data_IF_509261792495
#
_entry.id   IF_509261792495
#
_cell.length_a   1.000
_cell.length_b   1.000
_cell.length_c   1.000
_cell.angle_alpha   90.00
_cell.angle_beta   90.00
_cell.angle_gamma   90.00
#
_symmetry.space_group_name_H-M   'P 1'
#
loop_
_entity.id
_entity.type
_entity.pdbx_description
1 polymer ?
#
# COMPACT_ATOMS: atom_id res chain seq x y z
N UNK A 1 -21.79 -60.74 16.70
CA UNK A 1 -20.58 -60.49 15.55
C UNK A 1 -20.84 -59.68 14.89
N UNK A 2 -20.53 -58.78 13.68
CA UNK A 2 -20.59 -57.17 14.23
C UNK A 2 -21.14 -56.39 14.23
N UNK A 3 -21.01 -55.15 14.74
CA UNK A 3 -22.26 -54.09 15.07
C UNK A 3 -21.45 -52.98 13.74
N UNK A 4 -22.62 -52.28 12.99
CA UNK A 4 -21.86 -51.28 12.14
C UNK A 4 -22.38 -50.26 13.12
N UNK A 5 -21.50 -49.42 12.87
CA UNK A 5 -21.21 -48.01 13.82
C UNK A 5 -21.37 -46.81 12.68
N UNK A 6 -22.44 -45.97 12.35
CA UNK A 6 -22.79 -44.67 11.54
C UNK A 6 -22.17 -43.47 12.15
N UNK A 7 -21.96 -43.07 11.20
CA UNK A 7 -21.05 -41.32 11.97
C UNK A 7 -21.52 -40.27 10.48
N UNK A 8 -22.98 -39.88 10.43
CA UNK A 8 -23.20 -38.78 9.81
C UNK A 8 -22.06 -37.36 9.78
N UNK A 9 -21.76 -36.84 9.00
CA UNK A 9 -20.67 -35.86 8.16
C UNK A 9 -21.49 -34.67 7.94
N UNK A 10 -22.07 -33.80 8.06
CA UNK A 10 -23.11 -32.74 7.14
C UNK A 10 -22.17 -32.03 6.29
N UNK A 11 -22.61 -31.72 5.48
CA UNK A 11 -22.08 -30.92 3.98
C UNK A 11 -22.56 -29.11 4.55
N UNK A 12 -21.30 -28.53 4.87
CA UNK A 12 -21.45 -26.81 5.03
C UNK A 12 -20.68 -26.83 3.32
N UNK A 13 -21.73 -26.21 2.29
CA UNK A 13 -21.09 -25.46 1.38
C UNK A 13 -20.42 -23.85 1.44
N UNK A 14 -19.65 -24.37 1.34
CA UNK A 14 -18.94 -22.43 1.07
C UNK A 14 -18.54 -22.90 -0.35
N UNK A 15 -18.91 -21.50 -1.04
CA UNK A 15 -18.71 -21.45 -2.33
C UNK A 15 -17.27 -19.88 -2.24
N UNK A 16 -16.41 -20.49 -2.89
CA UNK A 16 -15.11 -19.26 -3.08
C UNK A 16 -14.86 -19.20 -4.45
N UNK A 17 -15.09 -18.13 -5.20
CA UNK A 17 -14.46 -17.62 -6.27
C UNK A 17 -13.72 -17.17 -6.56
N UNK A 18 -12.58 -18.16 -6.71
CA UNK A 18 -11.25 -17.83 -7.62
C UNK A 18 -11.21 -17.07 -8.56
N UNK A 19 -10.59 -15.83 -8.66
CA UNK A 19 -10.58 -15.02 -10.00
C UNK A 19 -9.12 -15.47 -10.26
N UNK A 20 -8.90 -15.87 -11.45
CA UNK A 20 -7.55 -16.61 -11.50
C UNK A 20 -6.87 -15.14 -13.04
N UNK A 21 -5.45 -15.10 -12.52
CA UNK A 21 -5.52 -13.64 -13.35
C UNK A 21 -4.16 -14.60 -14.06
N UNK A 22 -3.86 -14.23 -15.56
CA UNK A 22 -3.34 -14.48 -16.25
C UNK A 22 -2.21 -13.30 -16.87
N UNK A 23 -1.04 -13.71 -16.97
CA UNK A 23 0.11 -12.70 -17.21
C UNK A 23 0.27 -13.15 -18.63
N UNK A 24 0.44 -12.30 -19.51
CA UNK A 24 0.43 -12.27 -21.09
C UNK A 24 2.52 -11.61 -21.02
N UNK A 25 3.31 -12.71 -21.46
CA UNK A 25 4.12 -11.97 -22.17
C UNK A 25 4.55 -11.88 -23.61
N UNK A 26 4.81 -10.68 -23.92
CA UNK A 26 5.32 -10.45 -25.25
C UNK A 26 6.61 -10.60 -25.47
N UNK A 27 6.85 -11.01 -26.79
CA UNK A 27 7.95 -11.40 -27.50
C UNK A 27 9.57 -10.88 -26.96
N UNK A 28 9.01 -9.72 -26.22
CA UNK A 28 10.48 -8.88 -25.34
C UNK A 28 10.48 -9.05 -24.38
N UNK A 29 9.84 -10.08 -23.29
CA UNK A 29 9.44 -10.19 -21.81
C UNK A 29 9.10 -9.61 -21.09
N UNK A 30 8.44 -8.36 -21.60
CA UNK A 30 7.63 -7.18 -20.75
C UNK A 30 6.41 -7.88 -20.13
N UNK A 31 6.03 -7.90 -18.99
CA UNK A 31 4.75 -8.41 -17.96
C UNK A 31 3.54 -7.31 -18.14
N UNK A 32 2.34 -7.71 -19.12
CA UNK A 32 1.22 -6.23 -18.64
C UNK A 32 0.28 -7.25 -17.99
N UNK A 33 -0.42 -6.89 -17.06
CA UNK A 33 -1.43 -6.73 -16.49
C UNK A 33 -2.78 -6.90 -16.87
N UNK A 34 -4.15 -7.99 -17.43
CA UNK A 34 -5.09 -7.75 -18.19
C UNK A 34 -6.11 -8.67 -17.69
N UNK A 35 -7.27 -8.47 -17.71
CA UNK A 35 -8.23 -9.14 -16.83
C UNK A 35 -9.37 -9.73 -18.30
N UNK A 36 -9.67 -10.89 -18.11
CA UNK A 36 -10.58 -11.50 -19.29
C UNK A 36 -11.94 -11.43 -18.26
N UNK A 37 -13.03 -11.25 -18.91
CA UNK A 37 -14.37 -11.37 -18.49
C UNK A 37 -14.82 -12.68 -18.30
N UNK A 38 -15.48 -12.65 -16.82
CA UNK A 38 -16.08 -14.27 -16.76
C UNK A 38 -17.57 -14.36 -17.05
N UNK A 39 -17.85 -15.20 -18.20
CA UNK A 39 -19.11 -15.44 -18.40
C UNK A 39 -19.64 -16.15 -16.88
N UNK A 40 -21.12 -15.73 -17.07
CA UNK A 40 -22.24 -16.02 -15.92
C UNK A 40 -22.22 -17.31 -16.17
N UNK A 41 -22.47 -18.50 -15.10
CA UNK A 41 -23.19 -19.87 -15.66
C UNK A 41 -24.44 -19.48 -15.31
N UNK A 42 -25.30 -19.74 -15.95
CA UNK A 42 -26.92 -20.08 -15.09
C UNK A 42 -26.86 -21.54 -15.03
N UNK A 43 -27.58 -21.58 -13.82
CA UNK A 43 -28.25 -22.80 -13.56
C UNK A 43 -28.75 -23.44 -14.06
N UNK A 44 -29.40 -24.68 -14.42
CA UNK A 44 -29.69 -25.39 -15.54
C UNK A 44 -30.36 -26.68 -14.37
N UNK A 45 -31.78 -26.27 -14.60
CA UNK A 45 -32.65 -27.85 -13.49
C UNK A 45 -32.71 -28.85 -14.31
N UNK A 46 -32.70 -30.09 -13.70
CA UNK A 46 -32.90 -31.44 -14.13
C UNK A 46 -34.43 -31.30 -14.82
N UNK A 47 -35.17 -31.15 -15.87
CA UNK A 47 -35.88 -32.05 -16.21
C UNK A 47 -35.79 -33.02 -17.12
N UNK A 48 -36.39 -34.75 -17.08
CA UNK A 48 -36.12 -35.87 -17.77
C UNK A 48 -37.12 -35.55 -19.19
N UNK A 49 -36.65 -35.48 -20.19
CA UNK A 49 -37.17 -36.26 -21.49
C UNK A 49 -36.38 -37.03 -22.56
N UNK A 50 -37.01 -38.31 -23.04
CA UNK A 50 -36.63 -39.06 -24.08
C UNK A 50 -36.33 -38.22 -25.70
N UNK A 51 -35.30 -38.53 -26.61
CA UNK A 51 -35.72 -39.02 -27.68
C UNK A 51 -34.06 -38.64 -28.34
N UNK A 52 -33.52 -39.60 -29.38
CA UNK A 52 -32.84 -39.39 -30.41
C UNK A 52 -33.37 -38.78 -31.54
N UNK A 53 -32.31 -38.24 -32.94
CA UNK A 53 -31.99 -39.14 -33.29
C UNK A 53 -30.86 -38.64 -34.63
N UNK A 54 -30.58 -39.69 -34.90
CA UNK A 54 -29.49 -40.05 -36.78
C UNK A 54 -28.46 -38.94 -37.07
N UNK A 55 -27.08 -39.13 -37.16
CA UNK A 55 -26.05 -38.84 -38.04
C UNK A 55 -26.50 -38.72 -39.62
N UNK A 56 -25.87 -37.81 -40.18
CA UNK A 56 -25.57 -38.85 -41.59
C UNK A 56 -23.96 -38.85 -41.75
N UNK A 57 -23.60 -39.93 -42.17
CA UNK A 57 -22.51 -40.11 -42.74
C UNK A 57 -21.95 -39.88 -44.19
N UNK A 58 -21.08 -39.38 -44.41
CA UNK A 58 -20.43 -39.32 -45.58
C UNK A 58 -19.12 -39.20 -46.00
N UNK A 59 -18.60 -40.28 -46.36
CA UNK A 59 -16.89 -40.83 -46.63
C UNK A 59 -16.47 -40.39 -47.82
N UNK A 60 -15.10 -40.79 -47.58
CA UNK A 60 -14.07 -40.91 -48.68
C UNK A 60 -12.47 -40.17 -48.93
N UNK A 61 -11.51 -40.82 -49.18
CA UNK A 61 -10.61 -42.43 -49.30
C UNK A 61 -9.65 -41.79 -49.07
N UNK A 62 -9.64 -43.44 -47.91
CA UNK A 62 -7.92 -43.98 -47.41
C UNK A 62 -6.86 -43.70 -48.75
N UNK A 63 -5.84 -43.19 -48.76
CA UNK A 63 -4.76 -43.47 -49.54
C UNK A 63 -3.63 -43.55 -48.51
N UNK A 64 -2.76 -44.76 -48.41
CA UNK A 64 -1.58 -45.44 -47.75
C UNK A 64 -0.73 -44.75 -48.18
N UNK A 65 0.24 -44.23 -47.48
CA UNK A 65 1.82 -44.31 -48.01
C UNK A 65 2.58 -44.35 -46.37
N UNK A 66 3.54 -45.60 -47.05
CA UNK A 66 4.48 -46.32 -46.30
C UNK A 66 5.08 -44.76 -45.03
N UNK A 67 5.52 -45.18 -43.74
CA UNK A 67 6.57 -44.92 -42.83
C UNK A 67 7.95 -45.26 -44.03
N UNK A 68 8.92 -44.39 -44.19
CA UNK A 68 10.22 -44.37 -44.54
C UNK A 68 11.08 -43.68 -43.22
N UNK A 69 12.22 -44.51 -42.86
CA UNK A 69 12.90 -43.66 -41.63
C UNK A 69 13.67 -42.41 -41.88
N UNK A 70 13.39 -41.57 -40.86
CA UNK A 70 14.23 -40.32 -40.66
C UNK A 70 15.01 -40.99 -39.25
N UNK A 71 16.25 -40.76 -38.71
CA UNK A 71 16.90 -40.99 -37.29
C UNK A 71 16.29 -40.37 -36.44
N UNK A 72 15.77 -40.49 -35.76
CA UNK A 72 15.27 -39.19 -34.74
C UNK A 72 16.13 -38.60 -34.18
N UNK A 73 16.88 -37.67 -34.38
CA UNK A 73 17.66 -36.41 -33.72
C UNK A 73 17.18 -35.95 -32.87
N UNK A 74 16.79 -37.02 -31.29
CA UNK A 74 16.30 -36.46 -30.28
C UNK A 74 17.09 -35.09 -29.97
N UNK A 75 16.43 -33.83 -30.53
CA UNK A 75 17.35 -32.59 -29.93
C UNK A 75 17.03 -32.51 -28.57
N UNK A 76 17.67 -33.23 -27.28
CA UNK A 76 18.11 -32.99 -26.01
C UNK A 76 18.13 -31.26 -26.22
N UNK A 77 16.34 -31.13 -25.45
CA UNK A 77 16.13 -30.09 -24.76
C UNK A 77 17.77 -29.54 -23.48
N UNK A 78 18.50 -28.23 -23.69
CA UNK A 78 19.32 -28.22 -22.44
C UNK A 78 18.03 -28.35 -21.20
N UNK A 79 18.71 -29.10 -20.19
CA UNK A 79 18.22 -28.83 -18.98
C UNK A 79 17.69 -28.27 -18.74
N UNK A 80 16.93 -27.63 -18.69
CA UNK A 80 16.29 -26.20 -18.59
C UNK A 80 15.89 -26.39 -16.36
N UNK A 81 16.90 -25.91 -15.83
CA UNK A 81 16.39 -25.72 -14.37
C UNK A 81 15.25 -25.28 -14.29
N UNK A 82 14.27 -26.11 -14.11
CA UNK A 82 13.09 -25.35 -13.56
C UNK A 82 13.63 -25.12 -12.27
N UNK A 83 14.11 -24.08 -11.96
CA UNK A 83 13.81 -23.56 -10.57
C UNK A 83 12.92 -23.59 -10.68
N UNK A 84 11.83 -23.81 -9.18
CA UNK A 84 10.43 -24.42 -8.77
C UNK A 84 10.01 -23.46 -8.59
N UNK A 85 8.99 -22.87 -9.43
CA UNK A 85 7.62 -22.11 -9.45
C UNK A 85 7.32 -21.88 -7.64
N UNK A 86 7.77 -20.79 -6.98
CA UNK A 86 7.37 -20.29 -5.40
C UNK A 86 6.09 -21.55 -5.32
N UNK A 87 5.88 -22.52 -4.31
CA UNK A 87 4.64 -23.09 -3.97
C UNK A 87 3.95 -23.02 -4.34
N UNK A 88 2.25 -22.99 -4.72
CA UNK A 88 0.93 -22.17 -5.02
C UNK A 88 0.50 -22.33 -3.87
N UNK A 89 0.88 -22.23 -2.72
CA UNK A 89 1.10 -21.91 -1.22
C UNK A 89 1.03 -20.61 -1.12
N UNK A 90 1.08 -19.67 -1.69
CA UNK A 90 1.08 -18.04 -0.95
C UNK A 90 0.38 -18.08 0.20
N UNK A 91 0.82 -17.93 1.26
CA UNK A 91 0.24 -17.46 2.68
C UNK A 91 -1.01 -16.89 2.04
N UNK A 92 -2.58 -17.06 2.74
CA UNK A 92 -3.60 -15.76 2.76
C UNK A 92 -2.59 -14.24 3.11
N UNK A 93 -3.02 -13.37 2.24
CA UNK A 93 -2.71 -12.28 2.20
C UNK A 93 -2.78 -11.60 4.27
N UNK A 94 -1.77 -10.90 4.77
CA UNK A 94 -2.21 -10.81 6.04
C UNK A 94 -3.52 -9.56 5.53
N UNK A 95 -4.01 -9.30 6.86
CA UNK A 95 -4.66 -7.76 7.20
C UNK A 95 -3.73 -6.76 6.91
N UNK A 96 -4.21 -6.36 5.61
CA UNK A 96 -3.43 -4.63 5.48
C UNK A 96 -2.06 -5.54 4.41
N UNK A 97 -2.20 -6.29 3.51
CA UNK A 97 -0.98 -6.81 3.02
C UNK A 97 -0.45 -5.82 2.05
N UNK A 98 0.43 -5.43 2.17
CA UNK A 98 1.17 -4.38 1.34
C UNK A 98 1.86 -5.36 -0.34
N UNK A 99 1.91 -5.03 -1.15
CA UNK A 99 2.32 -5.22 -2.60
C UNK A 99 3.04 -4.35 -3.07
N UNK A 100 4.45 -4.62 -3.59
CA UNK A 100 5.26 -3.75 -4.43
C UNK A 100 5.85 -2.88 -3.43
N UNK A 101 6.31 -1.55 -4.12
CA UNK A 101 6.91 -0.33 -3.57
C UNK A 101 5.63 0.76 -3.19
N UNK A 102 6.31 1.45 -2.61
CA UNK A 102 4.85 2.99 -2.30
C UNK A 102 4.63 3.56 -3.65
N UNK A 103 5.38 3.24 -4.64
CA UNK A 103 5.40 3.89 -6.20
C UNK A 103 4.75 3.18 -7.15
N UNK A 104 4.36 1.77 -7.10
CA UNK A 104 4.65 1.13 -7.79
C UNK A 104 3.95 -0.50 -6.95
N UNK A 105 2.13 -0.28 -6.38
CA UNK A 105 2.13 -1.10 -5.52
C UNK A 105 0.95 -1.36 -5.69
N UNK A 106 0.13 -2.44 -4.36
CA UNK A 106 -1.14 -2.27 -4.40
C UNK A 106 -1.25 -2.74 -2.74
N UNK A 107 -2.77 -2.40 -2.96
CA UNK A 107 -2.95 -3.20 -0.85
C UNK A 107 -4.28 -4.10 -1.24
N UNK A 108 -3.84 -5.15 -0.61
CA UNK A 108 -5.07 -6.51 -0.12
C UNK A 108 -5.44 -6.40 1.07
N UNK A 109 -6.24 -6.80 1.20
CA UNK A 109 -7.05 -7.02 2.78
C UNK A 109 -6.93 -5.54 3.32
N UNK A 110 -7.35 -4.32 3.02
CA UNK A 110 -7.02 -3.22 3.50
C UNK A 110 -7.69 -2.97 5.42
N UNK A 111 -6.74 -1.96 5.92
CA UNK A 111 -7.44 -1.39 6.94
C UNK A 111 -7.73 0.14 6.45
N UNK A 112 -9.14 0.08 7.01
CA UNK A 112 -9.40 1.84 6.80
C UNK A 112 -9.39 2.48 7.76
N UNK A 113 -8.84 4.09 8.05
CA UNK A 113 -8.69 4.63 9.15
C UNK A 113 -10.34 5.25 9.42
N UNK A 114 -10.74 4.29 11.19
CA UNK A 114 -11.88 5.18 10.70
C UNK A 114 -11.88 6.38 11.38
N UNK A 115 -13.44 7.35 11.73
CA UNK A 115 -12.87 8.51 12.41
C UNK A 115 -12.74 8.26 13.74
N UNK A 116 -12.16 9.43 14.26
CA UNK A 116 -11.73 9.42 15.81
C UNK A 116 -11.57 10.68 16.35
N UNK A 117 -11.22 10.57 17.90
CA UNK A 117 -11.59 11.49 18.34
C UNK A 117 -10.49 12.79 18.41
N UNK A 118 -9.80 12.01 17.95
CA UNK A 118 -8.32 13.27 18.06
C UNK A 118 -7.86 13.74 16.78
N UNK A 119 -8.62 13.01 15.38
CA UNK A 119 -7.88 13.60 14.40
C UNK A 119 -9.52 13.51 13.00
N UNK A 120 -9.59 14.00 12.04
CA UNK A 120 -10.55 13.81 11.24
C UNK A 120 -9.85 13.62 9.98
N UNK A 121 -11.00 12.77 9.18
CA UNK A 121 -10.68 12.28 7.68
C UNK A 121 -10.77 13.79 6.93
N UNK A 122 -10.08 14.12 5.61
CA UNK A 122 -10.20 14.63 4.85
C UNK A 122 -10.91 14.55 3.65
N UNK A 123 -11.01 12.84 3.07
CA UNK A 123 -11.74 12.05 2.32
C UNK A 123 -11.53 10.95 2.99
N UNK A 124 -12.95 10.27 2.92
CA UNK A 124 -12.52 8.72 3.57
C UNK A 124 -11.91 7.37 2.27
N UNK A 125 -12.61 8.37 0.76
CA UNK A 125 -12.33 7.18 0.07
C UNK A 125 -10.34 6.92 -0.15
N UNK A 126 -9.99 7.67 0.49
CA UNK A 126 -8.22 7.70 0.34
C UNK A 126 -7.35 7.41 1.58
N UNK A 127 -8.12 7.13 2.70
CA UNK A 127 -7.75 6.84 3.85
C UNK A 127 -7.46 5.07 4.69
N UNK A 128 -7.19 4.26 3.26
CA UNK A 128 -6.76 2.71 3.54
C UNK A 128 -5.55 2.59 3.28
N UNK A 129 -4.84 1.48 4.18
CA UNK A 129 -3.54 1.25 4.56
C UNK A 129 -3.30 0.19 5.14
N UNK A 130 -2.23 -0.29 5.48
CA UNK A 130 -1.79 -1.34 6.04
C UNK A 130 -2.01 -1.17 7.80
N UNK A 131 -2.53 -2.61 7.74
CA UNK A 131 -3.21 -2.31 9.71
C UNK A 131 -1.48 -1.90 10.31
N UNK A 132 -0.74 -1.45 10.43
CA UNK A 132 0.21 -0.92 10.97
C UNK A 132 0.49 0.28 10.54
N UNK A 133 0.67 1.24 9.43
CA UNK A 133 0.24 2.20 9.30
C UNK A 133 -1.01 3.06 9.89
N UNK A 134 -1.76 1.98 10.14
CA UNK A 134 -2.88 3.08 10.10
C UNK A 134 -3.21 2.60 12.26
N UNK A 135 -2.45 1.57 12.67
CA UNK A 135 -2.67 1.50 14.16
C UNK A 135 -1.61 2.45 14.42
N UNK A 136 -0.13 2.49 14.04
CA UNK A 136 0.64 3.28 14.62
C UNK A 136 0.53 4.74 14.35
N UNK A 137 -0.05 5.20 12.80
CA UNK A 137 -0.79 6.93 12.95
C UNK A 137 -1.65 7.23 13.90
N UNK A 138 -2.96 6.52 14.19
CA UNK A 138 -3.95 6.51 15.42
C UNK A 138 -3.28 7.14 16.69
N UNK A 139 -2.35 5.61 17.11
CA UNK A 139 -1.19 6.08 18.25
C UNK A 139 -0.53 7.38 18.40
N UNK A 140 0.49 7.28 17.12
CA UNK A 140 1.03 8.42 17.44
C UNK A 140 0.19 10.15 17.49
N UNK A 141 -0.84 10.17 16.66
CA UNK A 141 -1.75 11.51 16.85
C UNK A 141 -2.63 11.47 18.36
N UNK A 142 -3.07 9.90 18.59
CA UNK A 142 -3.48 10.48 20.54
C UNK A 142 -2.41 10.46 21.14
N UNK A 143 -0.99 10.03 21.10
CA UNK A 143 -0.12 10.49 22.12
C UNK A 143 -0.10 12.38 22.21
N UNK A 144 0.56 12.82 20.74
CA UNK A 144 0.09 14.29 21.18
C UNK A 144 -1.10 14.47 21.49
N UNK A 145 -2.46 14.72 21.08
CA UNK A 145 -3.54 14.51 21.79
C UNK A 145 -3.55 14.81 23.01
N UNK A 146 -3.23 13.74 23.84
CA UNK A 146 -2.98 13.67 25.22
C UNK A 146 -2.06 14.21 26.00
N UNK A 147 -0.80 14.62 25.55
CA UNK A 147 0.01 15.97 26.15
C UNK A 147 -0.82 17.69 25.46
N UNK A 148 -1.72 17.49 24.49
CA UNK A 148 -2.02 19.21 24.17
C UNK A 148 -3.44 18.87 24.28
N UNK A 149 -4.16 18.84 24.96
CA UNK A 149 -5.76 18.47 24.80
C UNK A 149 -6.45 19.71 24.38
N UNK A 150 -5.76 20.38 24.28
CA UNK A 150 -6.16 22.13 23.72
C UNK A 150 -5.88 22.36 22.76
N UNK A 151 -5.13 21.65 21.94
CA UNK A 151 -5.23 21.76 20.67
C UNK A 151 -6.44 21.11 19.62
N UNK A 152 -6.03 21.65 18.01
CA UNK A 152 -7.36 21.01 17.10
C UNK A 152 -7.37 19.59 16.96
N UNK A 153 -8.27 18.80 16.44
CA UNK A 153 -8.01 17.55 15.89
C UNK A 153 -7.22 17.57 15.20
N UNK A 154 -5.86 16.71 14.87
CA UNK A 154 -5.10 16.54 13.49
C UNK A 154 -6.23 16.17 12.32
N UNK A 155 -5.52 16.73 11.04
CA UNK A 155 -6.37 16.45 9.65
C UNK A 155 -5.36 15.26 9.17
N UNK A 156 -6.08 13.96 8.95
CA UNK A 156 -5.34 13.14 8.35
C UNK A 156 -6.11 13.05 6.65
N UNK A 157 -4.91 13.19 5.85
CA UNK A 157 -4.78 13.30 4.23
C UNK A 157 -4.90 11.96 3.72
N UNK A 158 -4.20 11.60 2.81
CA UNK A 158 -4.32 10.05 2.07
C UNK A 158 -3.61 9.51 2.35
N UNK A 159 -4.15 8.52 2.52
CA UNK A 159 -3.11 6.78 2.31
C UNK A 159 -2.67 6.23 1.16
N UNK A 160 -3.98 5.58 0.90
CA UNK A 160 -4.14 5.08 -0.27
C UNK A 160 -5.57 5.00 -0.74
N UNK A 161 -5.75 4.40 -2.10
CA UNK A 161 -7.01 3.62 -2.47
C UNK A 161 -7.27 2.90 -1.37
N UNK A 162 -8.36 2.03 -1.81
CA UNK A 162 -9.01 0.66 -0.86
C UNK A 162 -8.04 -0.48 -1.80
N UNK A 163 -7.49 -0.41 -2.72
CA UNK A 163 -7.08 -1.39 -3.52
C UNK A 163 -5.02 -0.70 -3.89
N UNK A 164 -4.64 -0.01 -3.47
CA UNK A 164 -3.51 0.74 -3.65
C UNK A 164 -3.75 1.24 -5.16
N UNK A 165 -2.18 1.54 -4.94
CA UNK A 165 -2.29 1.92 -6.93
C UNK A 165 -2.07 3.49 -7.27
N UNK A 166 -1.72 3.61 -8.10
CA UNK A 166 -1.98 5.00 -8.87
C UNK A 166 -2.47 5.85 -7.69
N UNK A 167 -2.42 7.10 -7.50
CA UNK A 167 -3.34 7.97 -6.43
C UNK A 167 -3.32 9.46 -7.15
N UNK A 168 -4.25 9.94 -7.72
CA UNK A 168 -3.98 10.84 -8.53
C UNK A 168 -3.68 12.14 -7.70
N UNK A 169 -2.82 13.03 -7.87
CA UNK A 169 -1.68 14.16 -7.36
C UNK A 169 -0.49 14.03 -6.30
N UNK A 170 -0.60 12.11 -6.26
CA UNK A 170 0.95 11.69 -5.73
C UNK A 170 1.84 11.11 -6.37
N UNK A 171 2.87 10.89 -6.38
CA UNK A 171 3.24 10.14 -7.18
C UNK A 171 4.04 8.48 -5.97
N UNK A 172 3.71 8.42 -5.14
CA UNK A 172 3.79 7.46 -3.80
C UNK A 172 2.08 6.82 -3.22
N UNK A 173 2.17 6.83 -2.39
CA UNK A 173 0.38 6.38 -1.57
C UNK A 173 -0.34 5.08 -2.16
N UNK A 174 0.78 3.69 -3.24
CA UNK A 174 0.33 2.74 -4.07
C UNK A 174 -0.06 1.63 -2.65
N UNK A 175 0.94 1.84 -1.78
CA UNK A 175 0.63 0.68 -1.16
C UNK A 175 0.46 -0.21 0.41
N UNK A 176 -0.36 1.66 0.53
CA UNK A 176 -0.84 1.74 1.47
C UNK A 176 -0.47 2.51 3.03
N UNK A 177 1.23 2.31 2.59
CA UNK A 177 2.27 2.82 3.95
C UNK A 177 2.71 4.45 4.17
N UNK A 178 2.27 5.08 3.13
CA UNK A 178 2.64 6.18 3.29
C UNK A 178 1.37 6.92 3.78
N UNK A 179 1.15 8.22 4.44
CA UNK A 179 0.10 9.01 4.78
C UNK A 179 0.41 10.14 4.69
N UNK A 180 -0.55 11.20 4.36
CA UNK A 180 0.08 13.07 4.69
C UNK A 180 -0.85 13.44 5.84
N UNK A 181 -0.01 13.72 6.37
CA UNK A 181 -0.52 14.48 7.78
C UNK A 181 -0.38 16.04 8.34
N UNK A 182 -1.55 16.44 8.69
CA UNK A 182 -1.83 18.29 8.54
C UNK A 182 -0.90 18.74 9.73
N UNK A 183 -0.14 19.70 9.60
CA UNK A 183 0.43 20.49 10.95
C UNK A 183 -0.46 20.89 11.57
N UNK A 184 0.11 20.77 13.27
CA UNK A 184 -1.24 21.46 14.21
C UNK A 184 -0.69 22.74 13.92
N UNK A 185 -1.26 23.34 13.96
CA UNK A 185 -1.69 24.70 13.89
C UNK A 185 -2.25 25.69 15.53
N UNK A 186 -1.87 26.71 15.34
CA UNK A 186 -2.43 27.32 16.46
C UNK A 186 -3.69 27.56 16.69
N UNK A 187 -4.78 27.43 17.75
CA UNK A 187 -6.08 27.40 17.84
C UNK A 187 -6.80 26.69 18.42
N UNK A 188 -7.85 26.77 18.92
CA UNK A 188 -8.79 25.92 19.85
C UNK A 188 -8.78 24.37 19.49
N UNK A 189 -9.71 23.56 20.13
CA UNK A 189 -9.84 22.17 19.81
C UNK A 189 -10.95 21.64 18.92
N UNK A 190 -11.66 23.13 18.59
CA UNK A 190 -12.99 23.26 18.42
C UNK A 190 -13.00 24.09 16.93
N UNK A 191 -11.84 24.31 16.66
CA UNK A 191 -11.33 24.95 15.60
C UNK A 191 -10.74 24.05 14.64
N UNK A 192 -10.85 22.96 14.22
CA UNK A 192 -9.84 22.12 13.50
C UNK A 192 -10.23 22.42 12.21
N UNK A 193 -9.15 22.56 11.47
CA UNK A 193 -9.27 23.28 10.12
C UNK A 193 -9.62 21.76 8.96
N UNK A 194 -10.66 22.20 7.84
CA UNK A 194 -11.27 20.97 7.14
C UNK A 194 -9.74 20.34 5.80
N UNK A 195 -8.71 21.28 5.36
CA UNK A 195 -7.80 21.01 4.63
C UNK A 195 -6.34 21.07 5.26
N UNK A 196 -5.76 21.07 4.74
CA UNK A 196 -4.02 21.89 4.98
C UNK A 196 -4.05 22.74 5.00
N UNK A 197 -3.30 23.53 5.61
CA UNK A 197 -3.63 24.74 6.33
C UNK A 197 -1.47 25.40 5.91
N UNK A 198 -0.89 26.04 5.00
CA UNK A 198 0.26 25.80 5.27
C UNK A 198 1.22 27.06 6.38
N UNK A 199 2.14 26.42 6.67
CA UNK A 199 2.80 26.86 8.03
C UNK A 199 3.51 27.78 8.09
N UNK A 200 3.73 28.99 8.61
CA UNK A 200 4.10 30.52 8.83
C UNK A 200 4.40 29.77 10.11
N UNK A 201 5.53 31.08 10.57
CA UNK A 201 6.10 31.31 11.97
C UNK A 201 4.90 31.92 13.27
N UNK A 202 3.96 32.15 12.22
CA UNK A 202 2.76 32.79 13.12
C UNK A 202 1.60 32.02 13.52
N UNK A 203 1.11 31.29 12.53
CA UNK A 203 -0.22 30.11 12.67
C UNK A 203 0.75 28.67 12.87
N UNK A 204 2.09 28.70 12.79
CA UNK A 204 2.22 27.01 13.35
C UNK A 204 2.70 26.76 14.86
N UNK A 205 1.79 25.81 15.55
CA UNK A 205 2.01 25.26 16.92
C UNK A 205 3.08 24.43 16.71
N UNK A 206 4.45 25.13 17.47
CA UNK A 206 5.64 24.57 16.99
C UNK A 206 5.99 23.33 17.72
N UNK A 207 4.83 23.15 18.92
CA UNK A 207 5.21 22.29 20.38
C UNK A 207 4.28 21.17 20.15
N UNK A 208 3.44 21.60 19.69
CA UNK A 208 2.25 20.16 19.49
C UNK A 208 2.68 19.52 17.64
N UNK A 209 2.99 20.50 16.88
CA UNK A 209 4.12 19.98 15.27
C UNK A 209 4.91 18.73 15.98
N UNK A 210 6.00 19.23 16.92
CA UNK A 210 7.11 18.56 16.78
C UNK A 210 6.86 17.28 17.65
N UNK A 211 5.69 17.56 18.74
CA UNK A 211 5.68 16.80 19.52
C UNK A 211 4.65 15.23 19.10
N UNK A 212 4.06 15.59 18.09
CA UNK A 212 3.15 14.98 16.71
C UNK A 212 4.66 14.07 16.13
N UNK A 213 5.71 14.58 15.57
CA UNK A 213 6.49 13.91 14.64
C UNK A 213 7.50 13.22 15.73
N UNK A 214 7.90 13.21 16.90
CA UNK A 214 8.10 12.70 18.31
C UNK A 214 7.19 11.57 18.16
N UNK A 215 6.53 11.52 18.56
CA UNK A 215 5.53 10.10 18.93
C UNK A 215 5.18 9.56 17.69
N UNK A 216 5.69 10.16 16.32
CA UNK A 216 5.70 8.94 15.45
C UNK A 216 7.27 8.61 15.15
N UNK A 217 8.15 9.30 15.39
CA UNK A 217 9.58 8.85 15.35
C UNK A 217 9.82 7.46 16.68
N UNK A 218 9.34 8.28 17.60
CA UNK A 218 9.07 7.02 18.89
C UNK A 218 8.41 5.19 18.10
N UNK A 219 8.59 5.10 17.35
CA UNK A 219 7.54 3.86 16.36
C UNK A 219 9.02 3.39 15.66
N UNK A 220 9.47 4.32 15.45
CA UNK A 220 11.11 3.72 14.71
C UNK A 220 12.11 2.31 14.99
N UNK A 221 11.72 2.17 16.23
CA UNK A 221 12.40 0.58 16.84
C UNK A 221 11.57 -0.10 16.41
N UNK A 222 10.24 -0.22 16.32
CA UNK A 222 9.12 -1.28 16.05
C UNK A 222 9.79 -1.55 14.35
N UNK A 223 9.81 -2.47 13.86
CA UNK A 223 10.12 -3.25 12.33
C UNK A 223 9.04 -2.75 11.46
N UNK A 224 7.86 -2.22 11.68
CA UNK A 224 7.22 -1.88 10.79
C UNK A 224 6.37 -0.74 11.41
N UNK A 225 7.48 0.27 11.98
CA UNK A 225 7.40 1.59 12.19
C UNK A 225 8.08 2.56 11.19
N UNK A 226 7.89 4.00 11.57
CA UNK A 226 7.99 4.79 10.95
C UNK A 226 9.69 4.79 10.06
N UNK A 227 9.92 5.00 8.93
CA UNK A 227 10.79 4.64 7.49
C UNK A 227 11.73 6.46 7.36
N UNK A 228 10.36 7.06 7.06
CA UNK A 228 10.65 8.49 7.06
C UNK A 228 9.44 9.47 7.11
N UNK A 229 10.16 10.83 7.57
CA UNK A 229 8.87 11.88 7.63
C UNK A 229 9.71 12.99 6.81
N UNK A 230 8.27 13.47 5.75
CA UNK A 230 8.83 14.31 4.96
C UNK A 230 8.59 15.98 5.23
N UNK A 231 9.31 17.35 5.33
CA UNK A 231 8.90 18.24 6.28
C UNK A 231 9.84 19.44 4.98
N UNK A 232 9.24 20.45 4.83
CA UNK A 232 9.98 21.56 4.22
C UNK A 232 10.90 21.85 5.35
N UNK A 233 12.41 22.19 4.33
CA UNK A 233 13.84 22.19 5.38
C UNK A 233 13.54 23.85 6.53
N UNK A 234 12.65 24.69 6.18
CA UNK A 234 12.56 25.57 6.76
C UNK A 234 11.56 25.17 8.32
N UNK A 235 10.84 24.82 7.77
CA UNK A 235 10.11 24.20 9.07
C UNK A 235 10.41 23.38 9.94
N UNK A 236 11.22 22.52 9.63
CA UNK A 236 12.25 21.87 10.55
C UNK A 236 13.41 22.60 11.31
N UNK A 237 13.92 23.89 10.72
CA UNK A 237 14.51 25.19 11.24
C UNK A 237 13.51 25.22 12.17
N UNK A 238 12.50 25.66 12.25
CA UNK A 238 11.67 26.54 13.11
C UNK A 238 11.63 25.43 14.00
N UNK A 239 10.89 24.13 13.56
CA UNK A 239 11.05 23.29 15.11
C UNK A 239 11.68 22.50 15.84
N UNK A 240 13.55 22.40 15.65
CA UNK A 240 14.33 21.80 15.81
C UNK A 240 14.85 23.23 16.86
N UNK A 241 15.29 24.70 16.35
CA UNK A 241 14.83 25.63 17.34
C UNK A 241 13.75 25.91 18.66
N UNK A 242 13.02 25.06 18.56
CA UNK A 242 11.67 25.83 19.29
C UNK A 242 11.70 24.19 20.46
N UNK A 243 12.31 23.01 19.97
CA UNK A 243 12.56 22.18 20.43
C UNK A 243 14.09 22.10 21.57
N UNK A 244 15.04 22.74 20.52
CA UNK A 244 16.49 23.31 21.57
C UNK A 244 16.00 24.23 22.28
N UNK A 245 15.00 25.27 22.41
CA UNK A 245 14.87 26.05 23.38
C UNK A 245 14.23 25.32 24.60
N UNK A 246 13.18 24.25 24.28
CA UNK A 246 12.75 23.65 25.35
C UNK A 246 13.31 22.29 26.38
N UNK A 247 14.70 22.59 26.02
CA UNK A 247 15.73 21.80 26.64
C UNK A 247 15.93 20.38 25.63
N UNK A 248 15.75 19.48 24.86
CA UNK A 248 15.91 18.63 24.07
C UNK A 248 16.84 18.52 23.64
N UNK A 249 17.91 17.35 24.04
CA UNK A 249 19.41 17.41 23.92
C UNK A 249 19.63 17.42 22.14
N UNK A 250 20.88 17.87 21.65
CA UNK A 250 20.95 17.75 20.62
C UNK A 250 21.35 17.23 19.69
N UNK A 251 21.65 15.51 20.18
CA UNK A 251 21.75 14.63 19.75
C UNK A 251 20.20 14.32 18.90
N UNK A 252 19.35 14.18 20.25
CA UNK A 252 18.07 13.71 19.67
C UNK A 252 17.64 14.58 18.35
N UNK A 253 17.64 16.00 18.34
CA UNK A 253 17.63 17.03 17.15
C UNK A 253 18.34 16.55 16.10
N UNK A 254 19.67 15.94 15.99
CA UNK A 254 20.22 15.54 15.14
C UNK A 254 19.95 14.39 14.35
N UNK A 255 19.88 13.16 15.52
CA UNK A 255 18.94 11.95 14.62
C UNK A 255 17.90 12.42 14.25
N UNK A 256 16.82 13.10 14.52
CA UNK A 256 15.36 13.77 14.16
C UNK A 256 15.63 14.52 12.74
N UNK A 257 16.29 15.36 12.53
CA UNK A 257 15.56 16.34 11.83
C UNK A 257 17.18 16.21 10.81
N UNK A 258 17.18 16.26 9.66
CA UNK A 258 17.98 16.70 8.82
C UNK A 258 18.86 18.26 8.24
N UNK A 259 18.13 18.69 8.98
CA UNK A 259 18.62 20.45 9.26
C UNK A 259 19.25 20.44 10.14
N UNK A 260 20.51 20.69 10.39
CA UNK A 260 20.88 21.98 9.40
C UNK A 260 21.99 21.24 8.64
N UNK A 261 21.96 20.10 8.08
CA UNK A 261 23.19 19.33 7.13
C UNK A 261 22.80 19.70 5.74
N UNK A 262 21.91 20.78 5.03
CA UNK A 262 21.68 21.30 4.18
C UNK A 262 20.29 20.42 3.44
N UNK A 263 19.76 21.20 2.12
CA UNK A 263 18.45 19.77 1.63
C UNK A 263 18.88 18.94 0.99
N UNK A 264 19.95 18.81 0.48
CA UNK A 264 20.24 17.50 -0.03
C UNK A 264 20.72 16.42 1.18
N UNK A 265 21.35 16.41 1.93
CA UNK A 265 21.65 15.76 2.69
C UNK A 265 20.55 14.53 3.18
N UNK A 266 21.38 13.19 3.36
CA UNK A 266 20.20 12.33 3.80
C UNK A 266 20.30 11.72 5.46
N UNK A 267 20.67 13.15 6.48
CA UNK A 267 20.85 12.49 7.79
C UNK A 267 19.18 13.16 8.48
N UNK A 268 19.26 12.38 9.06
CA UNK A 268 17.92 12.22 9.88
C UNK A 268 16.52 12.07 9.26
N UNK A 269 15.46 11.66 10.12
CA UNK A 269 14.67 10.69 10.12
C UNK A 269 13.75 11.65 9.16
N UNK A 270 13.69 13.06 9.54
CA UNK A 270 12.35 14.38 8.86
C UNK A 270 13.30 15.24 7.78
N UNK A 271 13.13 14.32 6.44
CA UNK A 271 14.15 15.29 5.26
C UNK A 271 12.94 15.93 4.47
N UNK A 272 13.62 16.88 4.38
CA UNK A 272 13.46 17.78 2.84
C UNK A 272 12.77 17.48 1.73
N UNK A 273 11.34 17.93 1.12
CA UNK A 273 11.08 17.96 -0.33
C UNK A 273 10.51 18.83 -0.67
N UNK A 274 10.17 19.97 -2.00
CA UNK A 274 9.57 20.60 -2.18
C UNK A 274 7.88 20.13 -1.41
N UNK A 275 7.43 21.30 -1.42
CA UNK A 275 5.84 21.52 -1.56
C UNK A 275 5.06 21.05 0.20
N UNK A 276 5.99 20.55 0.86
CA UNK A 276 5.46 20.17 2.46
C UNK A 276 5.70 21.10 3.33
N UNK A 277 4.84 21.99 2.74
CA UNK A 277 4.58 23.22 3.77
C UNK A 277 3.45 23.39 5.06
N UNK A 278 2.61 23.00 4.76
CA UNK A 278 1.19 22.18 4.77
C UNK A 278 1.21 20.80 5.80
N UNK A 279 1.61 19.74 5.40
CA UNK A 279 1.75 18.63 6.13
C UNK A 279 3.16 17.85 6.11
N UNK A 280 3.23 16.84 6.92
CA UNK A 280 4.23 15.93 6.35
C UNK A 280 3.95 14.60 6.07
N UNK A 281 4.44 14.03 5.50
CA UNK A 281 3.92 12.97 4.91
C UNK A 281 4.92 11.67 5.23
N UNK A 282 4.54 10.85 5.65
CA UNK A 282 4.98 10.04 6.72
C UNK A 282 5.24 8.32 6.00
N UNK A 283 6.43 7.79 5.90
CA UNK A 283 6.36 6.37 5.79
C UNK A 283 6.64 5.28 6.79
N UNK A 284 5.55 4.12 6.83
CA UNK A 284 6.04 3.11 7.30
C UNK A 284 7.18 2.09 6.76
N UNK A 285 7.66 1.45 7.33
CA UNK A 285 8.14 0.10 6.96
C UNK A 285 7.81 -0.57 6.54
N UNK A 286 8.35 -2.40 5.38
CA UNK A 286 7.74 -3.39 5.16
C UNK A 286 7.63 -3.73 6.58
N UNK A 287 7.16 -4.63 7.29
CA UNK A 287 7.39 -6.08 8.12
C UNK A 287 8.65 -6.61 7.36
N UNK A 288 9.30 -7.37 8.12
CA UNK A 288 11.09 -7.95 7.93
C UNK A 288 10.76 -9.22 6.98
N UNK A 289 9.57 -9.83 7.55
CA UNK A 289 8.89 -11.24 7.23
C UNK A 289 8.34 -11.11 5.69
N UNK A 290 7.72 -9.78 4.82
CA UNK A 290 6.84 -9.56 4.52
C UNK A 290 7.46 -10.08 3.06
N UNK A 291 7.32 -10.27 2.09
CA UNK A 291 8.27 -10.90 0.95
C UNK A 291 7.63 -10.37 -0.33
N UNK A 292 5.98 -9.78 -0.08
CA UNK A 292 5.54 -9.39 -1.61
C UNK A 292 5.89 -7.48 -1.37
N UNK A 293 5.80 -7.18 0.10
CA UNK A 293 6.66 -5.88 0.39
C UNK A 293 7.73 -5.19 -0.08
N UNK A 294 8.09 -4.21 -0.87
CA UNK A 294 9.19 -3.63 -1.11
C UNK A 294 9.77 -2.08 -1.28
N UNK A 295 10.99 -2.14 -0.10
CA UNK A 295 11.08 -1.08 -0.34
C UNK A 295 11.69 -0.53 -1.57
N UNK A 296 11.61 1.20 -1.90
CA UNK A 296 12.28 1.85 -3.09
C UNK A 296 13.53 1.71 -3.17
N UNK A 297 13.54 1.04 -4.74
CA UNK A 297 14.99 0.85 -5.25
C UNK A 297 15.60 2.04 -5.02
N UNK A 298 16.86 2.44 -3.66
CA UNK A 298 17.39 3.78 -4.23
C UNK A 298 16.84 4.65 -4.12
N UNK A 299 17.05 5.96 -3.13
CA UNK A 299 16.85 7.42 -2.93
C UNK A 299 15.46 7.91 -2.87
N UNK A 300 15.32 9.38 -2.44
CA UNK A 300 14.22 9.53 -2.82
C UNK A 300 13.16 10.22 -3.84
N UNK A 301 13.84 9.22 -5.23
CA UNK A 301 13.18 9.21 -6.70
C UNK A 301 11.50 8.96 -6.46
N UNK A 302 10.75 9.81 -6.33
CA UNK A 302 9.03 9.67 -6.35
C UNK A 302 8.37 10.02 -5.46
N UNK A 303 9.16 10.60 -3.71
CA UNK A 303 8.39 11.51 -3.35
C UNK A 303 8.23 12.85 -3.69
N UNK A 304 8.21 12.97 -4.77
CA UNK A 304 7.92 14.61 -5.67
C UNK A 304 6.42 14.57 -5.97
N UNK A 305 5.91 15.29 -4.86
CA UNK A 305 4.44 15.93 -5.32
C UNK A 305 4.44 16.01 -6.53
N UNK A 306 3.05 15.67 -7.33
CA UNK A 306 2.70 15.86 -8.65
C UNK A 306 3.00 17.28 -9.08
N UNK A 307 3.83 17.85 -9.63
CA UNK A 307 4.04 19.56 -9.96
C UNK A 307 2.26 19.74 -9.91
N UNK A 308 1.84 21.24 -8.92
CA UNK A 308 0.27 21.61 -9.23
C UNK A 308 0.38 21.89 -10.89
N UNK A 309 -0.45 21.45 -11.38
CA UNK A 309 -1.23 21.70 -13.20
C UNK A 309 -1.20 23.09 -12.87
N UNK A 310 -0.33 24.28 -13.49
CA UNK A 310 -0.80 25.52 -13.25
C UNK A 310 -2.16 26.00 -13.82
N UNK A 311 -3.39 25.77 -12.95
CA UNK A 311 -4.61 26.42 -13.93
C UNK A 311 -4.32 28.03 -13.64
N UNK A 312 -4.10 28.26 -14.42
CA UNK A 312 -3.72 29.97 -15.49
C UNK A 312 -5.01 30.30 -15.13
N UNK A 313 -5.19 31.72 -14.57
CA UNK A 313 -6.38 32.70 -14.28
C UNK A 313 -7.27 32.71 -16.13
N UNK A 314 -8.45 31.74 -15.84
CA UNK A 314 -9.44 32.28 -16.99
C UNK A 314 -9.89 33.86 -16.80
#
# INVERSE_FOLDING_TARGET
MRLALYASVGAAVLSASVALYVVFRDDHGAERPGLLPVASAASVDRETTTAAPTEPDVGGPAADTALSDAPGASLAWPDLEIEELPPTGAAPPELGQSVGSPRDGALLSPTQLSNGRDYVIRNESTVWGTRNTVEHLAKAIETMRSQHPAVHRVVVGDISTRRGGPLPGHTSHQSGRDVDVGLVMRGRAEDAPAEFVEATRDNLDRRATYDLIEALAATRDDPTGVELIVLDYNLQRLLRRAAAARGVPEETLEALFQFPHGPESRHGLVRHMPAHRDHIHVRFRCPEDDRYCREPLIGFAGMEAAEPTDHGPD
#
